data_IF_638538299518
#
_entry.id   IF_638538299518
#
_cell.length_a   1.000
_cell.length_b   1.000
_cell.length_c   1.000
_cell.angle_alpha   90.00
_cell.angle_beta   90.00
_cell.angle_gamma   90.00
#
_symmetry.space_group_name_H-M   'P 1'
#
loop_
_entity.id
_entity.type
_entity.pdbx_description
1 polymer ?
#
# COMPACT_ATOMS: atom_id res chain seq x y z
N UNK A 1 6.75 31.64 47.28
CA UNK A 1 5.20 31.40 46.71
C UNK A 1 4.97 31.50 45.14
N UNK A 2 5.23 32.76 44.87
CA UNK A 2 4.37 32.91 43.25
C UNK A 2 5.41 32.32 42.22
N UNK A 3 6.82 31.73 42.61
CA UNK A 3 7.49 31.42 41.33
C UNK A 3 7.44 29.60 41.22
N UNK A 4 7.08 29.25 42.10
CA UNK A 4 6.53 27.89 42.49
C UNK A 4 5.29 27.78 41.79
N UNK A 5 3.88 28.48 41.75
CA UNK A 5 2.97 28.54 41.30
C UNK A 5 3.10 28.22 39.65
N UNK A 6 3.50 29.22 39.23
CA UNK A 6 4.40 29.35 37.93
C UNK A 6 5.01 28.26 37.33
N UNK A 7 5.73 27.74 37.60
CA UNK A 7 6.23 26.51 37.50
C UNK A 7 5.37 25.66 37.42
N UNK A 8 4.55 25.02 38.17
CA UNK A 8 3.63 24.15 38.41
C UNK A 8 2.11 24.44 37.41
N UNK A 9 1.83 25.26 36.69
CA UNK A 9 1.07 26.04 36.04
C UNK A 9 1.69 25.66 34.23
N UNK A 10 2.91 25.96 34.50
CA UNK A 10 3.57 25.66 32.97
C UNK A 10 3.98 24.22 32.82
N UNK A 11 4.14 23.46 33.91
CA UNK A 11 4.61 21.87 34.02
C UNK A 11 3.09 21.49 33.56
N UNK A 12 2.00 21.71 34.19
CA UNK A 12 0.78 21.12 33.47
C UNK A 12 0.48 21.56 32.51
N UNK A 13 0.58 22.95 32.09
CA UNK A 13 0.32 23.15 30.54
C UNK A 13 0.57 22.52 29.90
N UNK A 14 2.78 22.43 29.81
CA UNK A 14 3.16 21.19 28.77
C UNK A 14 2.59 19.94 28.55
N UNK A 15 2.17 19.45 29.90
CA UNK A 15 2.12 17.83 30.36
C UNK A 15 0.49 17.48 28.96
N UNK A 16 -0.22 18.53 29.66
CA UNK A 16 -1.54 18.73 28.57
C UNK A 16 -1.62 18.64 27.39
N UNK A 17 -0.42 19.57 26.61
CA UNK A 17 -0.40 19.67 25.09
C UNK A 17 0.43 18.77 24.89
N UNK A 18 1.48 17.84 25.33
CA UNK A 18 1.90 16.48 25.11
C UNK A 18 1.26 15.51 24.87
N UNK A 19 0.13 15.86 25.71
CA UNK A 19 -0.93 14.53 25.95
C UNK A 19 -2.51 14.66 24.83
N UNK A 20 -2.71 15.92 24.54
CA UNK A 20 -3.07 16.27 22.95
C UNK A 20 -2.75 15.51 21.90
N UNK A 21 -1.42 16.06 21.92
CA UNK A 21 -0.74 15.77 20.83
C UNK A 21 -0.41 14.08 20.42
N UNK A 22 -0.33 13.48 21.58
CA UNK A 22 -0.07 12.08 21.54
C UNK A 22 -1.40 11.46 21.43
N UNK A 23 -3.23 12.30 21.70
CA UNK A 23 -3.98 11.78 21.44
C UNK A 23 -4.96 12.18 20.12
N UNK A 24 -3.78 12.32 18.73
CA UNK A 24 -4.96 11.96 17.57
C UNK A 24 -4.47 10.48 17.33
N UNK A 25 -5.75 10.12 17.82
CA UNK A 25 -5.31 8.51 16.93
C UNK A 25 -5.80 8.45 15.92
N UNK A 26 -4.85 8.22 14.57
CA UNK A 26 -5.17 8.22 13.33
C UNK A 26 -6.28 7.64 12.96
N UNK A 27 -7.45 8.16 12.56
CA UNK A 27 -8.82 7.83 11.70
C UNK A 27 -8.74 6.66 11.63
N UNK A 28 -8.87 5.63 12.21
CA UNK A 28 -9.27 3.97 11.62
C UNK A 28 -9.67 3.90 9.95
N UNK A 29 -8.74 3.30 9.65
CA UNK A 29 -8.84 3.40 7.74
C UNK A 29 -10.23 2.17 7.85
N UNK A 30 -11.53 2.77 6.35
CA UNK A 30 -12.08 1.62 5.98
C UNK A 30 -11.34 0.21 5.23
N UNK A 31 -11.68 -0.82 5.45
CA UNK A 31 -11.17 -1.91 4.66
C UNK A 31 -10.91 -1.67 3.45
N UNK A 32 -11.43 -1.14 2.81
CA UNK A 32 -10.74 -0.72 1.34
C UNK A 32 -9.82 0.18 1.12
N UNK A 33 -9.35 1.23 2.02
CA UNK A 33 -8.51 1.55 2.51
C UNK A 33 -7.01 1.00 2.66
N UNK A 34 -7.03 -0.06 3.93
CA UNK A 34 -5.94 -0.72 3.92
C UNK A 34 -5.64 -1.99 2.92
N UNK A 35 -6.67 -2.07 2.05
CA UNK A 35 -6.13 -3.07 1.31
C UNK A 35 -5.35 -2.31 -0.41
N UNK A 36 -6.01 -1.16 -0.04
CA UNK A 36 -5.15 -0.09 -0.85
C UNK A 36 -3.59 0.21 -0.55
N UNK A 37 -3.65 0.37 0.54
CA UNK A 37 -2.50 0.92 1.37
C UNK A 37 -1.61 -0.87 1.34
N UNK A 38 -1.76 -1.72 1.19
CA UNK A 38 -0.99 -3.13 1.17
C UNK A 38 -0.77 -3.22 0.08
N UNK A 39 -1.79 -2.79 -1.07
CA UNK A 39 -1.26 -2.91 -2.61
C UNK A 39 0.15 -1.86 -3.04
N UNK A 40 -0.13 -0.45 -2.07
CA UNK A 40 1.02 0.66 -2.45
C UNK A 40 2.26 0.25 -1.75
N UNK A 41 2.00 -0.69 -0.35
CA UNK A 41 3.85 -0.47 -0.03
C UNK A 41 3.98 -2.28 -0.95
N UNK A 42 3.43 -2.93 -1.63
CA UNK A 42 3.84 -4.06 -2.14
C UNK A 42 4.61 -3.25 -3.40
N UNK A 43 3.95 -2.89 -3.93
CA UNK A 43 4.10 -1.91 -4.98
C UNK A 43 5.66 -1.55 -4.83
N UNK A 44 5.68 -0.31 -3.85
CA UNK A 44 7.05 0.29 -2.99
C UNK A 44 8.10 -1.07 -3.10
N UNK A 45 8.00 -2.01 -2.31
CA UNK A 45 9.21 -2.75 -1.80
C UNK A 45 9.85 -3.72 -2.95
N UNK A 46 8.79 -3.99 -3.74
CA UNK A 46 9.31 -4.44 -5.25
C UNK A 46 9.97 -3.90 -5.72
N UNK A 47 9.14 -2.43 -6.13
CA UNK A 47 10.76 -1.55 -6.55
C UNK A 47 11.88 -1.03 -6.27
N UNK A 48 12.11 -1.28 -4.56
CA UNK A 48 12.96 -0.83 -3.89
C UNK A 48 14.12 -2.18 -4.06
N UNK A 49 13.47 -3.38 -3.59
CA UNK A 49 13.77 -4.78 -4.09
C UNK A 49 14.63 -4.91 -5.09
N UNK A 50 14.05 -4.29 -6.71
CA UNK A 50 14.49 -4.36 -7.91
C UNK A 50 15.72 -3.62 -7.84
N UNK A 51 15.76 -2.53 -7.14
CA UNK A 51 17.34 -1.49 -7.48
C UNK A 51 18.28 -2.53 -6.89
N UNK A 52 17.79 -3.34 -5.63
CA UNK A 52 19.46 -4.21 -5.22
C UNK A 52 19.49 -5.40 -5.65
N UNK A 53 18.68 -5.67 -6.65
CA UNK A 53 18.15 -7.05 -7.46
C UNK A 53 18.05 -7.86 -6.09
N UNK A 54 17.25 -7.86 -5.27
CA UNK A 54 16.88 -9.11 -4.22
C UNK A 54 15.43 -9.45 -4.35
N UNK A 55 15.61 -10.36 -5.43
CA UNK A 55 14.57 -10.78 -6.30
C UNK A 55 13.89 -12.40 -5.58
N UNK A 56 14.15 -12.84 -4.51
CA UNK A 56 13.72 -13.30 -3.91
C UNK A 56 12.29 -12.77 -3.31
N UNK A 57 13.10 -11.75 -2.71
CA UNK A 57 11.81 -10.29 -1.59
C UNK A 57 10.73 -10.22 -2.72
N UNK A 58 11.27 -9.86 -3.89
CA UNK A 58 10.08 -9.43 -5.30
C UNK A 58 9.30 -10.63 -5.37
N UNK A 59 9.75 -12.01 -5.43
CA UNK A 59 8.72 -13.16 -5.47
C UNK A 59 7.86 -13.32 -4.35
N UNK A 60 8.18 -12.65 -3.36
CA UNK A 60 6.88 -13.38 -2.20
C UNK A 60 6.25 -12.07 -1.93
N UNK A 61 6.70 -10.63 -2.38
CA UNK A 61 6.09 -9.50 -2.29
C UNK A 61 5.23 -9.68 -3.48
N UNK A 62 5.02 -10.01 -5.46
CA UNK A 62 4.24 -10.56 -6.41
C UNK A 62 2.89 -10.97 -5.76
N UNK A 63 3.68 -12.47 -5.50
CA UNK A 63 2.50 -13.56 -4.93
C UNK A 63 1.99 -12.89 -3.65
N UNK A 64 1.88 -12.16 -3.29
CA UNK A 64 1.11 -11.54 -1.82
C UNK A 64 0.13 -10.14 -2.53
N UNK A 65 0.70 -9.49 -3.80
CA UNK A 65 0.06 -9.09 -4.37
C UNK A 65 -1.11 -9.85 -5.09
N UNK A 66 -0.41 -10.83 -5.92
CA UNK A 66 -1.19 -12.12 -6.37
C UNK A 66 -2.85 -12.27 -5.77
N UNK A 67 -1.89 -13.08 -5.08
CA UNK A 67 -2.96 -14.08 -3.86
C UNK A 67 -4.57 -12.83 -3.51
N UNK A 68 -3.82 -11.37 -2.77
CA UNK A 68 -5.09 -10.49 -2.52
C UNK A 68 -5.86 -9.91 -3.32
N UNK A 69 -5.18 -9.77 -4.77
CA UNK A 69 -6.26 -9.66 -6.00
C UNK A 69 -6.97 -10.30 -6.61
N UNK A 70 -5.95 -11.58 -6.20
CA UNK A 70 -7.38 -12.38 -7.06
C UNK A 70 -8.50 -12.69 -6.43
N UNK A 71 -7.92 -13.08 -4.70
CA UNK A 71 -9.62 -13.04 -3.90
C UNK A 71 -10.68 -11.73 -3.74
N UNK A 72 -9.84 -10.53 -3.99
CA UNK A 72 -11.06 -9.03 -4.27
C UNK A 72 -11.54 -9.39 -5.19
N UNK A 73 -10.70 -9.61 -6.23
CA UNK A 73 -11.30 -9.58 -7.79
C UNK A 73 -12.65 -10.79 -8.25
N UNK A 74 -11.96 -12.22 -7.71
CA UNK A 74 -13.44 -13.14 -7.54
C UNK A 74 -14.94 -12.60 -7.85
N UNK A 75 -14.95 -11.96 -6.10
CA UNK A 75 -15.99 -11.21 -5.72
C UNK A 75 -16.31 -10.11 -5.96
N UNK A 76 -15.66 -9.22 -6.74
CA UNK A 76 -16.16 -7.73 -6.89
C UNK A 76 -17.17 -7.92 -7.44
N UNK A 77 -18.51 -6.93 -7.62
CA UNK A 77 -19.45 -6.26 -7.75
C UNK A 77 -19.37 -5.57 -9.05
N UNK A 78 -18.76 -4.83 -9.21
CA UNK A 78 -18.75 -4.10 -10.33
C UNK A 78 -17.81 -5.23 -11.30
N UNK A 79 -18.18 -5.36 -12.58
CA UNK A 79 -17.36 -5.82 -13.70
C UNK A 79 -15.78 -5.63 -14.37
N UNK A 80 -15.99 -4.30 -14.10
CA UNK A 80 -14.92 -3.51 -14.66
C UNK A 80 -13.68 -3.70 -13.80
N UNK A 81 -13.89 -3.53 -12.51
CA UNK A 81 -13.32 -3.14 -11.36
C UNK A 81 -12.66 -5.04 -11.13
N UNK A 82 -13.79 -5.87 -11.22
CA UNK A 82 -13.45 -7.09 -11.48
C UNK A 82 -11.81 -7.83 -11.99
N UNK A 83 -12.32 -6.84 -13.51
CA UNK A 83 -11.38 -7.71 -14.31
C UNK A 83 -10.46 -6.97 -14.72
N UNK A 84 -9.81 -5.81 -14.19
CA UNK A 84 -8.65 -4.88 -13.75
C UNK A 84 -7.93 -5.14 -12.60
N UNK A 85 -8.92 -6.01 -11.53
CA UNK A 85 -8.22 -6.63 -10.32
C UNK A 85 -7.85 -7.61 -10.52
N UNK A 86 -8.09 -8.89 -11.52
CA UNK A 86 -8.12 -10.12 -11.82
C UNK A 86 -6.47 -9.81 -12.67
N UNK A 87 -6.60 -8.99 -13.71
CA UNK A 87 -5.47 -8.56 -14.53
C UNK A 87 -4.33 -7.69 -13.79
N UNK A 88 -4.08 -7.34 -12.41
CA UNK A 88 -3.50 -7.30 -11.41
C UNK A 88 -2.80 -8.62 -10.70
N UNK A 89 -3.85 -9.69 -10.37
CA UNK A 89 -3.51 -10.34 -10.15
C UNK A 89 -2.26 -11.29 -11.07
N UNK A 90 -2.81 -11.47 -12.04
CA UNK A 90 -2.26 -12.38 -13.70
C UNK A 90 -0.23 -11.87 -13.15
N UNK A 91 -0.62 -10.06 -13.42
CA UNK A 91 0.60 -9.60 -14.17
C UNK A 91 1.25 -9.63 -13.09
N UNK A 92 1.00 -9.87 -11.40
CA UNK A 92 1.91 -9.95 -10.29
C UNK A 92 2.29 -11.63 -10.25
N UNK A 93 1.70 -12.38 -10.90
CA UNK A 93 2.04 -13.73 -10.99
C UNK A 93 2.99 -13.53 -12.34
N UNK A 94 2.98 -12.97 -12.89
CA UNK A 94 4.38 -12.67 -14.18
C UNK A 94 5.53 -12.18 -13.68
N UNK A 95 5.01 -10.74 -12.88
CA UNK A 95 6.50 -10.51 -12.00
C UNK A 95 7.68 -11.33 -11.27
N UNK A 96 6.48 -12.35 -10.63
CA UNK A 96 6.75 -13.25 -9.74
C UNK A 96 7.94 -14.54 -10.20
N UNK A 97 7.64 -14.87 -11.54
CA UNK A 97 7.79 -15.33 -12.39
C UNK A 97 9.24 -15.05 -13.32
N UNK A 98 9.19 -14.01 -13.44
CA UNK A 98 10.22 -13.35 -14.19
C UNK A 98 11.43 -13.02 -12.97
N UNK A 99 10.82 -12.65 -11.54
CA UNK A 99 11.83 -12.46 -10.68
C UNK A 99 12.61 -14.10 -10.45
N UNK A 100 12.18 -14.90 -10.37
CA UNK A 100 12.09 -16.22 -10.35
C UNK A 100 13.57 -16.68 -11.28
N UNK A 101 13.22 -16.07 -12.34
CA UNK A 101 14.35 -16.08 -13.49
C UNK A 101 15.23 -14.77 -13.32
N UNK A 102 15.42 -14.50 -12.31
CA UNK A 102 16.27 -13.19 -12.06
C UNK A 102 16.25 -12.19 -13.33
N UNK A 103 15.15 -11.95 -13.93
CA UNK A 103 15.02 -10.71 -15.30
C UNK A 103 14.53 -9.66 -14.83
N UNK A 104 15.03 -8.70 -14.66
CA UNK A 104 14.97 -7.07 -13.79
C UNK A 104 14.31 -6.92 -14.97
N UNK A 105 14.53 -6.89 -16.43
CA UNK A 105 13.82 -5.88 -16.72
C UNK A 105 12.45 -6.21 -17.15
N UNK A 106 12.18 -7.56 -17.21
CA UNK A 106 11.19 -8.44 -17.20
C UNK A 106 10.17 -8.09 -15.83
N UNK A 107 10.70 -8.16 -14.90
CA UNK A 107 9.90 -7.65 -13.53
C UNK A 107 9.51 -6.13 -13.22
N UNK A 108 10.91 -5.49 -14.17
CA UNK A 108 9.76 -3.74 -14.58
C UNK A 108 9.06 -3.36 -15.38
N UNK A 109 8.97 -4.23 -16.35
CA UNK A 109 7.87 -4.31 -17.11
C UNK A 109 6.67 -4.29 -16.86
N UNK A 110 6.27 -5.52 -15.38
CA UNK A 110 5.33 -6.11 -15.34
C UNK A 110 4.66 -5.02 -14.23
N UNK A 111 5.49 -4.68 -13.38
CA UNK A 111 5.28 -3.46 -12.34
C UNK A 111 4.92 -2.40 -12.93
N UNK A 112 5.66 -1.99 -14.43
CA UNK A 112 5.07 -0.79 -14.64
C UNK A 112 3.22 -1.18 -15.61
N UNK A 113 3.06 -2.17 -15.97
CA UNK A 113 1.77 -2.85 -16.57
C UNK A 113 0.64 -2.79 -15.18
N UNK A 114 0.84 -2.83 -14.23
CA UNK A 114 0.57 -3.51 -13.11
C UNK A 114 -0.04 -1.77 -12.13
N UNK A 115 1.16 -0.48 -12.79
CA UNK A 115 0.63 0.94 -12.23
C UNK A 115 -0.12 1.05 -13.54
N UNK A 116 -0.18 0.77 -14.20
CA UNK A 116 -1.22 1.35 -15.62
C UNK A 116 -2.98 0.76 -15.30
N UNK A 117 -3.00 -0.69 -14.60
CA UNK A 117 -3.51 -0.77 -14.39
C UNK A 117 -4.91 -0.68 -13.02
N UNK A 118 -4.03 0.09 -12.19
CA UNK A 118 -4.20 0.64 -10.89
C UNK A 118 -4.91 2.15 -11.11
N UNK A 119 -4.01 2.81 -12.04
CA UNK A 119 -4.02 4.03 -12.81
C UNK A 119 -5.45 4.12 -13.24
N UNK A 120 -6.15 3.22 -14.28
CA UNK A 120 -7.14 3.09 -15.09
C UNK A 120 -8.14 2.86 -13.96
N UNK A 121 -8.33 1.73 -12.90
CA UNK A 121 -9.34 1.58 -11.47
C UNK A 121 -9.48 2.70 -10.84
N UNK A 122 -8.59 3.73 -10.87
CA UNK A 122 -8.24 4.85 -9.90
C UNK A 122 -9.66 6.00 -11.05
N UNK A 123 -8.99 6.45 -11.96
CA UNK A 123 -9.74 7.23 -12.72
C UNK A 123 -11.14 6.69 -13.68
N UNK A 124 -11.47 5.59 -13.96
CA UNK A 124 -12.51 5.12 -14.25
C UNK A 124 -13.96 4.80 -13.41
N UNK A 125 -13.21 4.49 -11.61
CA UNK A 125 -14.50 3.76 -10.57
C UNK A 125 -14.19 4.48 -9.75
N UNK A 126 -12.97 5.07 -9.16
CA UNK A 126 -12.76 5.23 -7.26
C UNK A 126 -12.44 6.57 -7.36
N UNK A 127 -11.96 7.17 -8.67
CA UNK A 127 -12.00 9.14 -8.47
C UNK A 127 -13.02 9.63 -9.44
N UNK A 128 -13.69 8.92 -10.18
CA UNK A 128 -14.64 8.93 -10.77
C UNK A 128 -15.47 10.34 -10.64
N UNK A 129 -15.54 11.46 -10.76
CA UNK A 129 -16.42 12.63 -10.37
C UNK A 129 -17.73 12.56 -10.96
#
# INVERSE_FOLDING_TARGET
MKKWIALLTLAIFAAAVFAYAAGESKPELRPSQVVMQARATWMKTMNSNLSTNNFEAIVKDADGLAAQTKKIGEGHPNPLAKELTLAVSSLAKEASAAATKKDGEGVKAKLAAIREKCSECHTKIRDKK
#
